data_IF_224043814411
#
_entry.id   IF_224043814411
#
_cell.length_a   1.000
_cell.length_b   1.000
_cell.length_c   1.000
_cell.angle_alpha   90.00
_cell.angle_beta   90.00
_cell.angle_gamma   90.00
#
_symmetry.space_group_name_H-M   'P 1'
#
loop_
_entity.id
_entity.type
_entity.pdbx_description
1 polymer ?
#
# COMPACT_ATOMS: atom_id res chain seq x y z
N UNK A 1 16.21 -4.16 -14.77
CA UNK A 1 14.81 -3.97 -15.10
C UNK A 1 13.54 -4.54 -13.29
N UNK A 2 13.74 -3.44 -12.70
CA UNK A 2 13.06 -3.64 -11.16
C UNK A 2 11.46 -4.33 -11.27
N UNK A 3 11.36 -4.89 -10.87
CA UNK A 3 10.24 -5.73 -10.89
C UNK A 3 8.92 -4.67 -9.91
N UNK A 4 8.37 -4.66 -10.52
CA UNK A 4 7.48 -3.35 -10.03
C UNK A 4 6.29 -4.64 -9.55
N UNK A 5 5.95 -5.34 -9.04
CA UNK A 5 5.21 -6.39 -8.08
C UNK A 5 6.01 -7.27 -6.94
N UNK A 6 4.99 -6.68 -6.17
CA UNK A 6 5.29 -7.32 -4.76
C UNK A 6 4.13 -8.77 -4.94
N UNK A 7 5.43 -10.29 -4.84
CA UNK A 7 4.10 -11.67 -4.92
C UNK A 7 3.78 -11.66 -3.36
N UNK A 8 2.51 -12.21 -3.54
CA UNK A 8 2.34 -12.53 -2.23
C UNK A 8 1.35 -13.88 -2.45
N UNK A 9 2.09 -15.01 -1.21
CA UNK A 9 1.69 -16.60 -0.94
C UNK A 9 0.78 -16.30 0.21
N UNK A 10 -0.06 -16.78 0.52
CA UNK A 10 -1.08 -16.96 1.49
C UNK A 10 -1.59 -16.12 1.84
N UNK A 11 -2.23 -15.98 3.33
CA UNK A 11 -2.90 -14.70 3.77
C UNK A 11 -2.88 -13.16 4.11
N UNK A 12 -1.23 -13.15 3.91
CA UNK A 12 -1.51 -11.42 4.42
C UNK A 12 -0.30 -11.21 3.26
N UNK A 13 -0.50 -10.26 3.08
CA UNK A 13 0.50 -8.98 2.22
C UNK A 13 1.16 -8.23 3.01
N UNK A 14 2.70 -7.90 3.35
CA UNK A 14 3.33 -7.08 3.72
C UNK A 14 3.94 -6.48 3.18
N UNK A 15 4.39 -5.02 3.33
CA UNK A 15 5.56 -4.51 2.18
C UNK A 15 5.80 -3.75 3.53
N UNK A 16 6.91 -2.72 3.54
CA UNK A 16 7.60 -1.99 4.68
C UNK A 16 8.59 -1.14 3.62
N UNK A 17 8.24 0.05 3.21
CA UNK A 17 9.03 1.29 2.69
C UNK A 17 9.57 2.60 3.49
N UNK A 18 11.06 2.45 3.68
CA UNK A 18 11.86 3.27 4.35
C UNK A 18 11.64 4.95 4.34
N UNK A 19 10.81 5.97 5.24
CA UNK A 19 10.64 6.96 4.93
C UNK A 19 11.49 7.79 3.96
N UNK A 20 12.81 7.58 4.03
CA UNK A 20 13.63 8.34 3.47
C UNK A 20 13.54 7.88 1.90
N UNK A 21 13.10 6.95 1.38
CA UNK A 21 12.85 6.73 0.15
C UNK A 21 11.38 7.23 -0.44
N UNK A 22 10.26 7.57 0.62
CA UNK A 22 9.32 8.53 0.13
C UNK A 22 9.54 9.65 0.51
N UNK A 23 8.60 10.26 -0.01
CA UNK A 23 7.96 12.44 -0.55
C UNK A 23 7.96 12.42 1.51
N UNK A 24 8.50 13.17 1.58
CA UNK A 24 7.81 14.11 2.73
C UNK A 24 6.59 14.29 2.52
N UNK A 25 5.83 14.11 3.64
CA UNK A 25 4.10 14.08 3.53
C UNK A 25 3.81 14.51 5.57
N UNK A 26 2.90 14.95 5.76
CA UNK A 26 2.39 15.08 6.78
C UNK A 26 1.52 14.38 7.23
N UNK A 27 0.43 13.77 6.75
CA UNK A 27 -0.73 13.08 7.12
C UNK A 27 -1.24 12.05 6.03
N UNK A 28 -1.60 10.63 6.54
CA UNK A 28 -2.30 9.96 5.52
C UNK A 28 -3.34 10.40 5.19
N UNK A 29 -3.76 10.60 3.93
CA UNK A 29 -5.30 10.58 3.39
C UNK A 29 -6.16 9.32 3.81
N UNK A 30 -7.12 9.25 4.11
CA UNK A 30 -8.06 7.89 4.53
C UNK A 30 -7.51 7.59 5.72
N UNK A 31 -7.02 7.95 6.53
CA UNK A 31 -6.38 7.23 8.11
C UNK A 31 -5.94 6.34 8.29
N UNK A 32 -4.85 5.68 7.09
CA UNK A 32 -3.48 4.91 7.03
C UNK A 32 -4.65 3.49 6.43
N UNK A 33 -5.43 3.88 5.60
CA UNK A 33 -6.58 2.55 5.11
C UNK A 33 -6.79 2.52 3.10
N UNK A 34 -6.79 2.22 2.81
CA UNK A 34 -6.55 2.08 1.13
C UNK A 34 -7.30 0.82 0.91
N UNK A 35 -7.76 0.94 -0.61
CA UNK A 35 -8.39 0.21 -1.50
C UNK A 35 -7.58 -0.37 -2.37
N UNK A 36 -7.39 -1.56 -2.64
CA UNK A 36 -6.67 -2.67 -3.24
C UNK A 36 -7.45 -3.73 -4.13
N UNK A 37 -7.68 -3.08 -5.28
CA UNK A 37 -8.73 -4.19 -6.50
C UNK A 37 -8.69 -3.51 -8.18
N UNK A 38 -9.01 -4.75 -8.45
CA UNK A 38 -9.53 -4.48 -10.27
C UNK A 38 -11.19 -4.79 -10.21
N UNK A 39 -11.97 -4.57 -10.86
CA UNK A 39 -13.72 -4.73 -10.79
C UNK A 39 -14.36 -4.69 -9.53
N UNK A 40 -15.19 -5.88 -9.50
CA UNK A 40 -15.83 -5.73 -8.15
C UNK A 40 -15.43 -6.06 -6.89
N UNK A 41 -13.68 -6.73 -6.93
CA UNK A 41 -13.23 -7.24 -5.85
C UNK A 41 -12.18 -6.53 -5.35
N UNK A 42 -12.73 -5.26 -3.88
CA UNK A 42 -11.71 -4.28 -3.27
C UNK A 42 -11.51 -4.60 -2.15
N UNK A 43 -10.35 -4.60 -1.88
CA UNK A 43 -10.05 -5.45 -0.10
C UNK A 43 -8.92 -3.95 0.38
N UNK A 44 -9.29 -3.84 1.70
CA UNK A 44 -8.97 -2.69 2.56
C UNK A 44 -7.30 -3.27 2.77
N UNK A 45 -6.40 -2.52 2.33
CA UNK A 45 -4.92 -2.68 3.20
C UNK A 45 -4.53 -1.09 3.76
N UNK A 46 -4.53 -2.01 5.26
CA UNK A 46 -3.73 -1.27 6.08
C UNK A 46 -2.73 -0.15 6.22
N UNK A 47 -2.40 1.30 6.72
CA UNK A 47 -1.32 1.71 6.36
C UNK A 47 -0.79 2.33 7.50
N UNK A 48 0.26 1.30 7.80
CA UNK A 48 0.85 2.40 9.56
C UNK A 48 2.04 3.17 9.36
N UNK A 49 2.18 4.37 9.64
CA UNK A 49 3.52 5.02 9.49
C UNK A 49 4.38 4.84 10.81
N UNK A 50 5.25 4.47 10.70
CA UNK A 50 6.74 4.06 12.42
C UNK A 50 7.42 5.38 11.71
N UNK A 51 7.08 6.36 12.84
CA UNK A 51 7.88 7.13 12.57
C UNK A 51 9.20 7.04 13.34
N UNK A 52 9.19 5.83 14.82
CA UNK A 52 10.56 6.13 15.28
C UNK A 52 11.38 5.01 14.34
N UNK A 53 10.60 4.03 13.95
CA UNK A 53 11.70 2.81 13.51
C UNK A 53 11.85 3.49 11.65
N UNK A 54 11.35 4.57 11.69
CA UNK A 54 11.69 5.26 10.54
C UNK A 54 10.98 4.56 8.84
N UNK A 55 9.58 3.55 9.34
CA UNK A 55 9.07 2.94 8.05
C UNK A 55 7.57 3.43 7.61
N UNK A 56 7.26 3.20 6.36
CA UNK A 56 5.66 3.11 6.61
C UNK A 56 5.50 1.59 6.09
N UNK A 57 4.50 0.85 6.47
CA UNK A 57 3.97 -0.16 6.92
C UNK A 57 2.73 -0.61 5.46
N UNK A 58 2.85 -1.49 4.96
CA UNK A 58 1.44 -1.74 3.92
C UNK A 58 0.89 -3.37 4.57
N UNK A 59 -0.24 -3.56 4.64
CA UNK A 59 -0.30 -4.58 5.12
C UNK A 59 -2.00 -5.10 4.87
N UNK A 60 -1.81 -6.10 3.89
CA UNK A 60 -3.55 -6.58 4.07
C UNK A 60 -3.64 -8.08 4.70
N UNK A 61 -4.36 -7.82 6.11
CA UNK A 61 -4.44 -9.85 6.63
C UNK A 61 -5.29 -10.32 6.26
N UNK A 62 -5.98 -10.22 5.03
CA UNK A 62 -7.21 -11.16 4.37
C UNK A 62 -6.99 -11.32 2.98
N UNK A 63 -5.96 -11.71 2.53
CA UNK A 63 -5.75 -11.98 1.48
C UNK A 63 -6.29 -13.20 0.52
N UNK A 64 -6.67 -14.40 1.74
CA UNK A 64 -7.60 -15.58 1.04
C UNK A 64 -8.33 -15.50 0.45
N UNK A 65 -9.12 -14.36 -0.19
CA UNK A 65 -10.53 -14.25 -1.12
C UNK A 65 -10.01 -13.48 -2.44
N UNK A 66 -8.83 -13.34 -2.22
CA UNK A 66 -8.31 -12.51 -3.40
C UNK A 66 -8.52 -13.75 -4.61
N UNK A 67 -8.71 -13.62 -5.76
CA UNK A 67 -8.87 -14.11 -6.80
C UNK A 67 -7.47 -13.98 -7.24
N UNK A 68 -6.97 -15.11 -7.96
CA UNK A 68 -5.90 -14.93 -9.08
C UNK A 68 -5.72 -14.18 -10.07
N UNK A 69 -4.65 -13.02 -10.05
CA UNK A 69 -5.07 -11.68 -10.57
C UNK A 69 -3.71 -10.80 -9.58
N UNK A 70 -3.77 -9.05 -11.01
CA UNK A 70 -3.06 -8.33 -10.84
C UNK A 70 -4.08 -7.32 -9.43
N UNK A 71 -3.46 -6.74 -8.70
CA UNK A 71 -4.23 -5.20 -7.88
C UNK A 71 -3.42 -4.46 -7.66
N UNK A 72 -4.21 -3.16 -8.45
CA UNK A 72 -3.44 -1.74 -8.22
C UNK A 72 -3.61 -1.25 -7.03
N UNK A 73 -2.56 -0.34 -6.73
CA UNK A 73 -2.98 0.43 -5.40
C UNK A 73 -2.28 1.77 -5.27
N UNK A 74 -2.71 2.58 -4.17
CA UNK A 74 -2.21 3.75 -4.60
C UNK A 74 -2.27 4.61 -2.81
N UNK A 75 -1.09 4.86 -2.58
CA UNK A 75 -1.09 5.34 -1.10
C UNK A 75 -0.99 6.73 -1.67
N UNK A 76 -1.93 7.66 -0.49
CA UNK A 76 -2.06 9.49 -1.06
C UNK A 76 -2.06 10.28 0.58
N UNK A 77 -1.21 11.19 0.57
CA UNK A 77 -0.83 11.95 1.55
C UNK A 77 -1.22 13.22 1.68
N UNK A 78 -1.39 14.19 2.63
CA UNK A 78 -1.11 15.64 2.65
C UNK A 78 0.28 16.06 2.94
N UNK A 79 0.60 17.01 2.02
CA UNK A 79 1.85 17.93 2.65
C UNK A 79 1.66 18.93 3.42
N UNK A 80 2.66 19.73 3.70
CA UNK A 80 2.64 20.93 5.24
C UNK A 80 1.78 22.04 3.85
N UNK A 81 1.67 21.75 2.98
CA UNK A 81 0.63 23.09 2.13
C UNK A 81 -0.19 22.46 2.26
N UNK A 82 -1.56 21.32 2.47
CA UNK A 82 -2.32 20.81 1.84
C UNK A 82 -2.46 19.77 0.89
N UNK A 83 -1.18 19.80 0.05
CA UNK A 83 -1.53 19.42 -1.36
C UNK A 83 -1.52 17.80 -1.17
N UNK A 84 -2.17 17.38 -2.35
CA UNK A 84 -2.61 16.04 -2.24
C UNK A 84 -0.98 15.20 -3.04
N UNK A 85 -0.36 14.33 -2.48
CA UNK A 85 1.09 13.57 -3.03
C UNK A 85 0.24 12.37 -3.10
N UNK A 86 1.30 11.72 -4.00
CA UNK A 86 0.95 10.01 -4.30
C UNK A 86 2.33 9.73 -3.43
N UNK A 87 2.20 8.82 -2.26
CA UNK A 87 3.29 8.55 -1.87
C UNK A 87 3.74 6.83 -2.17
N UNK A 88 2.78 6.31 -2.55
CA UNK A 88 3.08 4.71 -3.38
C UNK A 88 1.79 4.68 -4.31
N UNK A 89 2.88 4.29 -5.33
CA UNK A 89 1.78 3.64 -6.73
C UNK A 89 2.72 2.46 -7.01
N UNK A 90 1.72 1.17 -6.74
CA UNK A 90 1.92 -0.03 -7.24
C UNK A 90 1.30 -1.12 -7.78
N UNK A 91 1.55 -2.62 -7.35
CA UNK A 91 0.66 -3.62 -8.08
C UNK A 91 1.15 -4.62 -7.31
N UNK A 92 0.33 -5.69 -6.78
CA UNK A 92 0.29 -6.33 -6.19
C UNK A 92 -0.49 -7.86 -6.86
N UNK A 93 0.69 -9.19 -7.02
CA UNK A 93 0.38 -10.23 -8.02
C UNK A 93 -0.16 -11.28 -7.06
N UNK A 94 -1.54 -11.59 -6.91
CA UNK A 94 -2.04 -12.84 -6.27
C UNK A 94 -2.01 -13.97 -7.40
N UNK A 95 -1.29 -15.44 -6.66
CA UNK A 95 -1.35 -16.21 -7.54
C UNK A 95 -2.18 -17.99 -7.25
N UNK A 96 -3.35 -17.15 -6.01
CA UNK A 96 -3.69 -18.52 -5.76
C UNK A 96 -3.15 -19.24 -4.80
#
# INVERSE_FOLDING_TARGET
MQKNYSKVVGATFRERLPLNEIQEFTELLQGGSYWVGIGNHISKMQVTVDREEGYLEMLIKTTTNFSRGDYMYKVTATNEYGDTLVLVHGRIRFYG
#
